data_IF_466299583158
#
_entry.id   IF_466299583158
#
_cell.length_a   1.000
_cell.length_b   1.000
_cell.length_c   1.000
_cell.angle_alpha   90.00
_cell.angle_beta   90.00
_cell.angle_gamma   90.00
#
_symmetry.space_group_name_H-M   'P 1'
#
loop_
_entity.id
_entity.type
_entity.pdbx_description
1 polymer ?
#
# COMPACT_ATOMS: atom_id res chain seq x y z
N UNK A 1 -55.14 -29.68 4.62
CA UNK A 1 -56.96 -29.71 3.91
C UNK A 1 -57.07 -28.31 4.43
N UNK A 2 -57.44 -27.37 3.57
CA UNK A 2 -57.98 -27.36 1.84
C UNK A 2 -57.46 -26.19 1.11
N UNK A 3 -57.09 -26.42 -0.38
CA UNK A 3 -57.06 -25.36 -1.09
C UNK A 3 -58.27 -25.26 -1.27
N UNK A 4 -58.91 -23.76 -1.55
CA UNK A 4 -59.76 -22.99 -2.62
C UNK A 4 -58.98 -22.26 -3.70
N UNK A 5 -59.34 -22.34 -4.83
CA UNK A 5 -58.78 -22.08 -6.04
C UNK A 5 -60.47 -21.87 -6.23
N UNK A 6 -61.25 -20.93 -7.01
CA UNK A 6 -62.04 -20.61 -7.84
C UNK A 6 -62.15 -20.00 -9.11
N UNK A 7 -61.98 -19.96 -10.43
CA UNK A 7 -61.91 -19.39 -11.42
C UNK A 7 -62.54 -18.33 -12.39
N UNK A 8 -62.82 -17.42 -12.65
CA UNK A 8 -63.53 -16.97 -14.06
C UNK A 8 -62.42 -16.50 -14.94
N UNK A 9 -62.72 -16.60 -16.37
CA UNK A 9 -62.16 -16.49 -17.57
C UNK A 9 -63.03 -15.12 -17.88
N UNK A 10 -62.95 -14.07 -19.48
CA UNK A 10 -61.78 -14.38 -20.26
C UNK A 10 -61.64 -12.92 -21.05
N UNK A 11 -61.03 -13.18 -22.49
CA UNK A 11 -61.35 -12.14 -23.39
C UNK A 11 -60.08 -11.16 -22.97
N UNK A 12 -59.53 -10.49 -24.53
CA UNK A 12 -59.46 -10.74 -25.55
C UNK A 12 -57.64 -10.21 -26.28
N UNK A 13 -57.39 -11.06 -27.26
CA UNK A 13 -56.44 -10.75 -28.13
C UNK A 13 -56.34 -9.49 -28.66
N UNK A 14 -54.64 -9.40 -28.80
CA UNK A 14 -54.16 -8.41 -29.78
C UNK A 14 -52.54 -9.25 -30.18
N UNK A 15 -52.30 -9.84 -30.98
CA UNK A 15 -51.40 -11.13 -31.58
C UNK A 15 -50.34 -9.50 -32.22
N UNK A 16 -49.41 -8.92 -31.76
CA UNK A 16 -48.07 -8.42 -32.65
C UNK A 16 -46.80 -9.08 -33.00
N UNK A 17 -47.20 -9.39 -34.32
CA UNK A 17 -45.94 -10.09 -34.59
C UNK A 17 -45.22 -9.63 -34.74
N UNK A 18 -43.71 -9.65 -33.48
CA UNK A 18 -42.72 -9.17 -33.68
C UNK A 18 -41.89 -9.95 -34.50
N UNK A 19 -41.27 -9.52 -35.94
CA UNK A 19 -40.81 -10.34 -36.58
C UNK A 19 -38.81 -10.85 -35.86
N UNK A 20 -39.00 -12.07 -35.39
CA UNK A 20 -37.76 -12.86 -34.96
C UNK A 20 -36.80 -12.16 -36.04
N UNK A 21 -35.85 -11.49 -36.13
CA UNK A 21 -34.23 -11.09 -36.58
C UNK A 21 -33.62 -12.00 -36.50
N UNK A 22 -32.98 -13.12 -37.38
CA UNK A 22 -32.57 -14.38 -37.35
C UNK A 22 -31.14 -14.03 -36.23
N UNK A 23 -30.85 -14.95 -36.20
CA UNK A 23 -29.25 -14.63 -35.16
C UNK A 23 -28.59 -15.50 -35.87
N UNK A 24 -28.59 -15.69 -37.07
CA UNK A 24 -27.81 -16.47 -37.89
C UNK A 24 -26.40 -16.41 -38.01
N UNK A 25 -25.34 -16.76 -37.48
CA UNK A 25 -24.00 -16.60 -38.03
C UNK A 25 -24.28 -17.06 -39.40
N UNK A 26 -23.04 -16.59 -40.37
CA UNK A 26 -22.89 -17.11 -41.25
C UNK A 26 -22.44 -18.92 -41.23
N UNK A 27 -22.69 -19.33 -41.10
CA UNK A 27 -22.42 -20.89 -41.89
C UNK A 27 -21.14 -21.04 -42.35
N UNK A 28 -19.68 -21.59 -42.02
CA UNK A 28 -18.84 -21.51 -42.94
C UNK A 28 -17.79 -21.22 -43.08
N UNK A 29 -17.77 -19.99 -41.93
CA UNK A 29 -16.32 -18.66 -42.27
C UNK A 29 -15.72 -18.63 -40.64
N UNK A 30 -14.87 -18.96 -40.10
CA UNK A 30 -14.34 -18.79 -38.84
C UNK A 30 -13.92 -16.89 -38.82
N UNK A 31 -14.00 -16.25 -37.74
CA UNK A 31 -13.59 -15.36 -37.73
C UNK A 31 -11.99 -15.15 -37.79
N UNK A 32 -10.95 -14.43 -38.48
CA UNK A 32 -9.62 -14.20 -38.51
C UNK A 32 -9.29 -14.11 -36.86
N UNK A 33 -8.18 -14.42 -36.64
CA UNK A 33 -7.25 -14.49 -35.16
C UNK A 33 -7.32 -12.96 -34.71
N UNK A 34 -7.90 -12.27 -33.53
CA UNK A 34 -7.96 -10.86 -33.34
C UNK A 34 -8.86 -10.21 -33.48
N UNK A 35 -9.89 -10.82 -34.04
CA UNK A 35 -10.86 -10.40 -34.01
C UNK A 35 -12.14 -10.71 -33.71
N UNK A 36 -13.25 -10.22 -33.41
CA UNK A 36 -14.38 -11.00 -33.20
C UNK A 36 -15.86 -10.51 -34.00
N UNK A 37 -16.72 -11.40 -33.61
CA UNK A 37 -18.25 -11.05 -34.93
C UNK A 37 -18.58 -10.08 -33.66
N UNK A 38 -18.88 -8.55 -34.25
CA UNK A 38 -19.54 -7.64 -33.16
C UNK A 38 -21.24 -7.08 -34.42
N UNK A 39 -21.96 -6.90 -33.57
CA UNK A 39 -23.53 -6.23 -34.20
C UNK A 39 -23.12 -4.62 -34.47
N UNK A 40 -23.09 -4.93 -36.18
CA UNK A 40 -23.07 -3.61 -36.65
C UNK A 40 -24.65 -2.56 -35.80
N UNK A 41 -23.94 -1.29 -35.02
CA UNK A 41 -24.87 -0.47 -34.75
C UNK A 41 -26.14 -0.42 -36.10
N UNK A 42 -27.36 -0.04 -35.64
CA UNK A 42 -28.19 0.61 -36.46
C UNK A 42 -28.50 -0.75 -37.78
N UNK A 43 -27.91 -2.02 -38.13
CA UNK A 43 -27.79 -2.44 -39.07
C UNK A 43 -28.43 -4.17 -38.97
N UNK A 44 -27.94 -4.65 -37.78
CA UNK A 44 -28.39 -6.36 -37.41
C UNK A 44 -27.41 -7.19 -38.26
N UNK A 45 -26.58 -6.63 -39.07
CA UNK A 45 -25.40 -7.76 -39.61
C UNK A 45 -24.13 -7.59 -38.58
N UNK A 46 -23.79 -8.77 -38.87
CA UNK A 46 -22.37 -9.35 -37.97
C UNK A 46 -21.37 -8.76 -38.99
N UNK A 47 -20.43 -7.91 -38.76
CA UNK A 47 -18.69 -7.72 -38.90
C UNK A 47 -17.67 -7.92 -38.21
N UNK A 48 -16.94 -8.80 -38.80
CA UNK A 48 -15.28 -8.58 -37.59
C UNK A 48 -14.75 -7.08 -37.67
N UNK A 49 -14.58 -7.24 -36.49
CA UNK A 49 -14.13 -6.24 -36.03
C UNK A 49 -13.61 -6.02 -34.97
N UNK A 50 -11.73 -5.11 -35.00
CA UNK A 50 -10.83 -5.43 -34.01
C UNK A 50 -11.79 -4.53 -32.41
N UNK A 51 -12.27 -5.63 -31.69
CA UNK A 51 -12.98 -5.17 -30.68
C UNK A 51 -12.44 -4.09 -29.87
N UNK A 52 -13.08 -3.08 -29.39
CA UNK A 52 -12.84 -1.94 -29.30
C UNK A 52 -12.86 -1.92 -27.62
N UNK A 53 -11.81 -2.48 -27.30
CA UNK A 53 -11.20 -2.76 -25.95
C UNK A 53 -9.87 -2.18 -25.72
N UNK A 54 -9.06 -1.31 -25.95
CA UNK A 54 -7.63 -1.09 -25.39
C UNK A 54 -7.75 0.90 -25.92
N UNK A 55 -8.87 1.40 -25.85
CA UNK A 55 -8.20 2.75 -25.01
C UNK A 55 -8.52 3.51 -23.68
N UNK A 56 -7.79 2.29 -23.16
CA UNK A 56 -7.09 2.69 -22.04
C UNK A 56 -5.75 2.89 -22.01
N UNK A 57 -5.21 4.59 -22.45
CA UNK A 57 -4.12 4.51 -21.94
C UNK A 57 -3.80 4.58 -20.26
N UNK A 58 -3.54 3.07 -20.13
CA UNK A 58 -3.14 3.25 -18.66
C UNK A 58 -1.67 3.93 -18.79
N UNK A 59 -1.31 4.92 -18.06
CA UNK A 59 -0.20 5.41 -17.94
C UNK A 59 0.31 4.48 -17.06
N UNK A 60 1.48 3.35 -18.13
CA UNK A 60 2.56 2.34 -17.67
C UNK A 60 3.30 3.47 -17.06
N UNK A 61 3.43 3.46 -15.86
CA UNK A 61 4.38 3.95 -14.76
C UNK A 61 5.42 3.32 -15.62
N UNK A 62 6.34 4.18 -15.78
CA UNK A 62 7.85 3.50 -16.65
C UNK A 62 8.67 2.48 -15.23
N UNK A 63 8.26 0.84 -16.22
CA UNK A 63 8.98 0.27 -15.44
C UNK A 63 10.29 0.44 -15.44
N UNK A 64 10.96 0.69 -14.40
CA UNK A 64 12.66 0.63 -14.45
C UNK A 64 13.16 -0.47 -14.68
N UNK A 65 13.25 -0.55 -16.15
CA UNK A 65 14.18 -1.95 -16.57
C UNK A 65 15.52 -1.87 -16.32
N UNK A 66 16.26 -1.06 -15.21
CA UNK A 66 17.01 -1.19 -14.82
C UNK A 66 17.18 -0.50 -13.09
N UNK A 67 15.80 -0.31 -12.78
CA UNK A 67 15.58 -0.06 -10.89
C UNK A 67 15.68 -1.27 -10.37
N UNK A 68 16.12 -1.03 -9.11
CA UNK A 68 16.58 -2.25 -8.32
C UNK A 68 14.66 -2.60 -7.44
N UNK A 69 14.70 -2.99 -6.36
CA UNK A 69 13.51 -3.18 -5.89
C UNK A 69 12.51 -2.10 -5.52
N UNK A 70 11.16 -2.49 -5.70
CA UNK A 70 10.29 -0.54 -5.91
C UNK A 70 10.15 -0.55 -4.12
N UNK A 71 10.22 1.09 -4.12
CA UNK A 71 9.99 1.61 -3.06
C UNK A 71 9.26 0.84 -1.71
N UNK A 72 9.16 0.56 -0.46
CA UNK A 72 8.23 0.19 0.22
C UNK A 72 7.99 1.36 1.22
N UNK A 73 6.68 1.58 1.04
CA UNK A 73 5.89 2.48 1.68
C UNK A 73 4.57 2.11 3.00
N UNK A 74 4.84 2.03 4.10
CA UNK A 74 4.18 2.17 5.20
C UNK A 74 2.47 2.66 5.19
N UNK A 75 1.58 2.15 5.27
CA UNK A 75 0.38 2.65 4.78
C UNK A 75 0.47 3.73 5.98
N UNK A 76 -0.26 4.65 5.63
CA UNK A 76 -1.41 5.96 6.41
C UNK A 76 -2.01 5.58 7.21
N UNK A 77 -2.66 4.40 7.22
CA UNK A 77 -4.00 4.08 8.35
C UNK A 77 -2.92 3.02 9.15
N UNK A 78 -1.70 2.98 9.00
CA UNK A 78 -1.05 1.86 9.53
C UNK A 78 -0.59 2.23 11.12
N UNK A 79 -0.10 1.20 12.04
CA UNK A 79 0.13 1.86 13.38
C UNK A 79 0.62 3.19 13.93
N UNK A 80 1.78 3.91 12.77
CA UNK A 80 1.88 4.89 13.16
C UNK A 80 0.63 6.14 13.60
N UNK A 81 -0.72 5.76 12.75
CA UNK A 81 -2.05 6.73 12.68
C UNK A 81 -2.46 7.03 13.83
N UNK A 82 -2.24 6.28 14.36
CA UNK A 82 -3.09 6.30 15.88
C UNK A 82 -1.63 7.55 17.19
N UNK A 83 -0.38 7.17 16.92
CA UNK A 83 0.45 7.70 17.62
C UNK A 83 0.34 9.55 16.83
N UNK A 84 0.09 9.13 15.83
CA UNK A 84 0.66 10.74 15.11
C UNK A 84 -0.77 11.62 15.50
N UNK A 85 -2.03 11.26 15.80
CA UNK A 85 -3.17 11.45 16.36
C UNK A 85 -2.82 12.04 17.57
N UNK A 86 -1.88 11.48 18.70
CA UNK A 86 -2.12 11.72 19.81
C UNK A 86 -1.00 12.45 20.32
N UNK A 87 0.22 12.86 18.95
CA UNK A 87 0.98 13.56 19.59
C UNK A 87 0.82 15.18 19.03
N UNK A 88 0.09 14.95 17.68
CA UNK A 88 -0.68 16.04 17.11
C UNK A 88 -1.53 16.65 18.60
N UNK A 89 -2.18 16.21 19.07
CA UNK A 89 -2.92 16.43 20.18
C UNK A 89 -2.51 16.96 21.49
N UNK A 90 -0.72 16.66 21.53
CA UNK A 90 -0.03 17.46 22.30
C UNK A 90 0.46 16.60 23.41
N UNK A 91 0.00 15.31 23.18
CA UNK A 91 0.64 14.12 23.96
C UNK A 91 2.11 14.07 23.70
N UNK A 92 2.50 13.67 25.01
CA UNK A 92 4.21 13.68 25.28
C UNK A 92 4.38 12.02 24.36
N UNK A 93 5.81 12.07 24.61
CA UNK A 93 5.75 10.25 23.31
C UNK A 93 5.58 9.10 24.47
N UNK A 94 6.04 9.51 25.65
CA UNK A 94 5.38 8.54 26.64
C UNK A 94 3.95 8.07 26.98
N UNK A 95 2.91 9.21 26.76
CA UNK A 95 1.44 9.26 26.50
C UNK A 95 0.99 8.24 25.73
N UNK A 96 2.06 8.75 24.50
CA UNK A 96 1.84 8.12 23.38
C UNK A 96 1.40 6.97 23.08
N UNK A 97 2.99 5.94 23.63
CA UNK A 97 3.27 4.46 23.99
C UNK A 97 2.63 3.58 24.03
N UNK A 98 1.75 4.44 24.71
CA UNK A 98 0.63 3.47 25.77
C UNK A 98 -0.98 3.74 25.22
N UNK A 99 -0.87 4.55 24.08
CA UNK A 99 -2.21 4.77 22.88
C UNK A 99 -1.58 3.30 21.85
N UNK A 100 -0.19 3.81 21.30
CA UNK A 100 0.16 3.42 19.92
C UNK A 100 1.46 2.43 20.51
N UNK A 101 1.39 1.58 21.24
CA UNK A 101 3.06 1.13 21.06
C UNK A 101 3.13 -0.12 20.07
N UNK A 102 2.66 -0.17 19.41
CA UNK A 102 3.24 -0.76 17.57
C UNK A 102 3.73 0.08 16.56
N UNK A 103 3.19 1.74 17.06
CA UNK A 103 3.94 2.72 16.01
C UNK A 103 5.54 2.89 16.34
N UNK A 104 6.56 3.01 15.44
CA UNK A 104 7.95 2.84 15.51
C UNK A 104 7.94 4.40 15.78
N UNK A 105 7.27 5.91 15.47
CA UNK A 105 7.54 7.25 15.88
C UNK A 105 7.88 7.17 17.37
N UNK A 106 6.83 6.89 18.21
CA UNK A 106 7.01 7.03 19.94
C UNK A 106 8.08 6.21 19.98
N UNK A 107 8.71 5.61 19.70
CA UNK A 107 10.18 4.88 20.20
C UNK A 107 11.16 5.32 19.77
N UNK A 108 10.76 6.26 18.75
CA UNK A 108 11.97 6.74 18.03
C UNK A 108 11.79 8.12 18.88
N UNK A 109 10.53 8.66 19.33
CA UNK A 109 11.05 10.19 20.16
C UNK A 109 11.74 9.45 21.56
N UNK A 110 11.37 8.80 21.96
CA UNK A 110 11.35 8.79 23.26
C UNK A 110 13.12 8.58 23.51
N UNK A 111 13.06 7.38 22.13
CA UNK A 111 15.27 7.31 22.08
C UNK A 111 15.97 8.64 22.01
N UNK A 112 15.56 9.40 20.66
CA UNK A 112 15.97 10.99 21.16
C UNK A 112 15.69 11.49 22.19
N UNK A 113 14.82 11.85 23.13
CA UNK A 113 14.54 12.62 24.07
C UNK A 113 15.58 12.21 25.16
N UNK A 114 15.75 10.39 25.15
CA UNK A 114 16.54 9.95 25.94
C UNK A 114 18.22 10.19 25.82
N UNK A 115 18.78 10.23 24.71
CA UNK A 115 20.09 10.81 24.08
C UNK A 115 20.27 12.50 24.58
N UNK A 116 18.92 13.42 23.39
CA UNK A 116 19.42 14.32 23.91
C UNK A 116 19.05 15.41 25.69
N UNK A 117 17.78 14.90 25.74
CA UNK A 117 17.78 15.58 27.15
C UNK A 117 18.00 14.98 28.20
N UNK A 118 18.21 13.74 28.18
CA UNK A 118 18.35 12.61 29.32
C UNK A 118 19.75 12.80 29.58
N UNK A 119 20.58 12.71 28.70
CA UNK A 119 22.27 12.10 28.56
C UNK A 119 22.08 10.02 28.52
N UNK A 120 21.06 9.80 28.59
CA UNK A 120 20.93 8.11 28.69
C UNK A 120 20.87 7.09 27.41
N UNK A 121 22.33 7.31 27.34
CA UNK A 121 22.71 6.42 26.01
C UNK A 121 21.85 5.02 25.94
N UNK A 122 22.17 4.17 27.11
CA UNK A 122 21.59 3.06 27.82
C UNK A 122 20.10 2.90 27.56
N UNK A 123 19.25 4.00 27.63
CA UNK A 123 17.44 3.89 27.90
C UNK A 123 17.12 4.28 26.41
N UNK A 124 17.91 5.16 25.56
CA UNK A 124 17.77 5.11 24.09
C UNK A 124 17.98 3.98 23.57
N UNK A 125 19.12 3.42 23.71
CA UNK A 125 19.09 2.24 22.88
C UNK A 125 18.15 1.15 22.96
N UNK A 126 17.57 1.38 24.16
CA UNK A 126 15.86 -0.09 24.71
C UNK A 126 15.15 0.39 23.80
N UNK A 127 15.34 2.23 23.68
CA UNK A 127 13.65 2.39 22.73
C UNK A 127 14.14 2.50 21.45
N UNK A 128 15.17 2.73 21.27
CA UNK A 128 15.35 2.79 19.62
C UNK A 128 15.43 1.67 18.95
N UNK A 129 16.44 0.70 19.77
CA UNK A 129 15.78 -1.18 19.07
C UNK A 129 14.53 -1.54 19.37
N UNK A 130 13.87 -1.12 20.49
CA UNK A 130 11.81 -1.59 20.38
C UNK A 130 11.51 -0.62 19.39
N UNK A 131 11.40 0.38 18.35
CA UNK A 131 11.07 1.41 17.53
C UNK A 131 11.48 0.62 15.81
N UNK A 132 13.14 0.20 16.02
CA UNK A 132 13.04 -0.15 15.12
C UNK A 132 12.30 -1.89 14.41
N UNK A 133 12.34 -2.44 15.60
CA UNK A 133 11.40 -3.69 15.31
C UNK A 133 10.14 -3.66 14.88
N UNK A 134 9.45 -2.74 15.71
CA UNK A 134 8.46 -2.17 15.02
C UNK A 134 8.21 -1.83 14.15
N UNK A 135 8.85 -0.94 13.39
CA UNK A 135 8.83 -0.97 11.83
C UNK A 135 9.17 -2.11 10.82
N UNK A 136 10.04 -2.88 11.33
CA UNK A 136 10.97 -4.19 10.67
C UNK A 136 9.56 -5.11 10.48
N UNK A 137 8.38 -5.09 11.62
CA UNK A 137 7.17 -5.55 11.32
C UNK A 137 6.73 -5.27 10.60
N UNK A 138 6.40 -3.41 10.64
CA UNK A 138 5.52 -3.03 9.44
C UNK A 138 5.68 -3.15 8.20
N UNK A 139 7.20 -3.06 7.89
CA UNK A 139 7.66 -3.17 6.60
C UNK A 139 7.48 -4.50 6.15
N UNK A 140 7.78 -5.74 7.03
CA UNK A 140 7.47 -7.05 6.18
C UNK A 140 6.25 -6.98 5.97
N UNK A 141 5.22 -6.32 6.59
CA UNK A 141 3.39 -6.49 6.28
C UNK A 141 3.70 -5.86 4.73
N UNK A 142 4.24 -4.92 5.19
CA UNK A 142 4.13 -3.84 3.54
C UNK A 142 4.79 -4.38 2.69
N UNK A 143 5.20 -5.74 2.32
CA UNK A 143 6.27 -6.70 1.40
C UNK A 143 7.92 -6.35 1.38
N UNK A 144 8.40 -5.26 2.10
CA UNK A 144 10.26 -5.41 2.54
C UNK A 144 10.48 -6.67 3.03
N UNK A 145 11.52 -7.20 2.50
CA UNK A 145 12.18 -8.29 2.31
C UNK A 145 13.62 -8.47 2.89
N UNK A 146 14.25 -6.97 3.56
CA UNK A 146 15.23 -6.41 4.18
C UNK A 146 16.26 -5.98 3.21
N UNK A 147 15.61 -5.90 1.90
CA UNK A 147 16.23 -4.94 0.99
C UNK A 147 15.47 -4.00 0.33
N UNK A 148 15.99 -2.96 0.02
CA UNK A 148 15.33 -2.19 -1.14
C UNK A 148 14.78 -0.71 -0.59
N UNK A 149 14.34 0.38 -1.08
CA UNK A 149 13.90 1.74 -0.76
C UNK A 149 13.29 1.72 0.47
N UNK A 150 13.15 2.50 1.46
CA UNK A 150 12.47 3.30 2.35
C UNK A 150 12.56 4.80 2.21
N UNK A 151 12.00 5.61 1.64
CA UNK A 151 11.46 6.53 1.06
C UNK A 151 11.60 7.54 2.37
N UNK A 152 12.48 8.55 2.58
CA UNK A 152 12.36 9.51 4.08
C UNK A 152 11.09 10.07 3.65
N UNK A 153 11.40 11.28 2.65
CA UNK A 153 10.09 11.77 2.54
C UNK A 153 8.40 11.36 2.39
N UNK A 154 8.04 10.04 2.95
CA UNK A 154 7.01 9.42 3.14
C UNK A 154 6.85 9.21 4.89
N UNK A 155 5.66 10.19 5.03
CA UNK A 155 6.04 10.80 6.34
C UNK A 155 5.40 8.87 7.40
N UNK A 156 4.99 8.00 6.67
CA UNK A 156 4.48 6.74 7.71
C UNK A 156 5.94 5.53 7.76
N UNK A 157 6.95 6.11 7.23
CA UNK A 157 8.37 5.68 6.99
C UNK A 157 9.37 5.86 8.04
N UNK A 158 8.95 7.49 8.83
CA UNK A 158 10.04 7.88 9.42
C UNK A 158 9.96 7.72 10.77
N UNK A 159 8.96 7.04 11.29
CA UNK A 159 8.97 6.44 12.82
C UNK A 159 10.26 5.47 12.45
N UNK A 160 10.56 4.49 11.85
CA UNK A 160 11.20 3.37 11.55
C UNK A 160 12.66 4.41 10.90
N UNK A 161 12.82 5.00 10.32
CA UNK A 161 14.33 5.71 10.07
C UNK A 161 14.99 6.37 10.95
N UNK A 162 13.98 6.98 11.41
CA UNK A 162 14.43 7.91 13.24
C UNK A 162 14.99 6.79 14.21
N UNK A 163 14.18 5.61 14.34
CA UNK A 163 14.63 4.68 15.29
C UNK A 163 15.99 3.87 14.67
N UNK A 164 16.04 3.88 13.88
CA UNK A 164 17.89 3.15 12.78
C UNK A 164 18.68 4.06 13.40
N UNK A 165 18.31 5.73 13.27
CA UNK A 165 19.53 6.41 13.79
C UNK A 165 19.29 6.54 14.78
N UNK A 166 18.47 6.82 15.56
CA UNK A 166 18.80 6.86 17.07
C UNK A 166 19.41 5.83 17.92
N UNK A 167 19.20 4.66 17.30
CA UNK A 167 19.90 3.35 17.42
C UNK A 167 21.63 3.08 17.32
N UNK A 168 21.71 3.75 16.15
CA UNK A 168 23.45 3.92 15.98
C UNK A 168 24.28 4.85 16.60
N UNK A 169 23.33 6.06 16.73
CA UNK A 169 23.88 6.97 17.59
C UNK A 169 23.78 6.71 19.33
N UNK A 170 23.02 5.72 19.78
CA UNK A 170 22.72 5.02 20.90
C UNK A 170 23.92 3.53 21.12
N UNK A 171 24.25 3.48 20.03
CA UNK A 171 25.15 2.22 20.14
C UNK A 171 26.82 2.92 20.26
N UNK A 172 26.79 3.89 19.40
CA UNK A 172 28.15 4.46 19.36
C UNK A 172 28.44 4.76 20.70
N UNK A 173 27.21 5.56 21.40
CA UNK A 173 27.48 6.43 22.87
C UNK A 173 27.85 5.32 23.87
N UNK A 174 27.14 4.32 23.39
CA UNK A 174 27.87 2.95 24.68
C UNK A 174 28.76 1.48 24.46
N UNK A 175 29.88 2.24 22.61
CA UNK A 175 30.95 1.40 22.41
C UNK A 175 30.24 0.33 21.84
N UNK A 176 29.03 0.19 21.34
CA UNK A 176 28.28 -1.30 20.31
C UNK A 176 29.24 -0.43 18.88
N UNK A 177 30.08 -0.28 18.63
CA UNK A 177 30.47 0.48 17.09
C UNK A 177 29.87 -0.36 15.73
N UNK A 178 30.37 -1.39 15.83
CA UNK A 178 29.60 -2.44 14.51
C UNK A 178 27.88 -2.74 14.47
N UNK A 179 27.75 -2.36 15.82
CA UNK A 179 26.27 -2.22 15.45
C UNK A 179 25.28 -0.54 15.14
N UNK A 180 26.93 0.20 15.54
CA UNK A 180 26.16 1.51 15.45
C UNK A 180 26.90 1.71 13.51
N UNK A 181 27.82 1.47 12.91
CA UNK A 181 27.99 0.83 11.46
C UNK A 181 26.97 0.21 10.53
N UNK A 182 26.27 -1.07 11.13
CA UNK A 182 25.28 -2.13 10.60
C UNK A 182 24.29 -0.55 10.50
N UNK A 183 23.97 0.30 11.31
CA UNK A 183 22.69 0.89 11.28
C UNK A 183 22.40 1.55 10.37
N UNK A 184 24.06 2.51 10.71
CA UNK A 184 24.41 3.37 9.35
C UNK A 184 23.87 3.22 8.01
N UNK A 185 25.02 1.75 7.96
CA UNK A 185 25.00 0.87 6.79
C UNK A 185 23.25 0.97 6.43
N UNK A 186 22.36 0.47 6.67
CA UNK A 186 21.00 0.26 7.04
C UNK A 186 19.99 1.30 6.05
N UNK A 187 20.52 2.83 6.89
CA UNK A 187 19.82 3.76 5.91
C UNK A 187 20.31 3.76 5.01
N UNK A 188 21.60 3.80 4.44
CA UNK A 188 22.05 3.99 3.34
C UNK A 188 21.99 2.99 1.64
N UNK A 189 21.39 1.71 2.47
CA UNK A 189 21.21 0.61 1.73
C UNK A 189 19.21 0.48 1.75
N UNK A 190 18.99 1.93 2.40
CA UNK A 190 17.73 2.05 2.34
C UNK A 190 17.53 3.48 1.71
N UNK A 191 18.19 3.40 0.69
CA UNK A 191 18.40 4.69 -0.30
C UNK A 191 18.09 6.07 0.50
N UNK A 192 18.85 6.53 2.08
CA UNK A 192 18.42 7.50 2.99
C UNK A 192 19.81 7.51 3.15
N UNK A 193 20.51 8.63 3.84
CA UNK A 193 21.35 9.33 4.26
C UNK A 193 20.90 9.40 6.20
N UNK A 194 22.33 9.53 6.90
CA UNK A 194 22.07 10.33 8.47
C UNK A 194 21.73 11.77 8.47
N UNK A 195 22.36 12.26 7.07
CA UNK A 195 21.92 13.53 7.33
C UNK A 195 20.41 13.99 6.98
N UNK A 196 20.02 13.57 5.86
CA UNK A 196 18.95 13.01 5.51
C UNK A 196 17.45 12.92 6.74
N UNK A 197 17.84 11.53 7.66
CA UNK A 197 16.72 11.25 8.48
C UNK A 197 17.24 12.78 9.89
N UNK A 198 17.93 12.82 10.12
CA UNK A 198 18.31 13.59 11.37
C UNK A 198 17.54 15.19 10.95
N UNK A 199 17.54 15.83 9.62
CA UNK A 199 17.11 16.63 9.55
C UNK A 199 15.21 16.42 9.68
N UNK A 200 14.89 15.44 9.74
CA UNK A 200 13.14 15.18 10.55
C UNK A 200 13.17 15.78 12.31
N UNK A 201 14.36 15.73 12.86
CA UNK A 201 14.62 15.85 14.55
C UNK A 201 14.65 17.63 14.39
#
# INVERSE_FOLDING_TARGET
>A
MARLLDPSCPLGTAHAERAAKSDARPTGRACPAGLRWERAHGSGALACAIGERARQTEAMTHENLLGGPEPTLLPADGPDAEARAALGAGDDARAAVRVAPAASIVWALLAEGALQDAGDPVAAYAYARTGYHRGLDALRRAGWRGRGPIPVDHEPNQGFLRSVLALAEAADAIGENDEAERCAQLLVDSGTSLDEVSGLR
#
